data_IF_401393835411
#
_entry.id   IF_401393835411
#
_cell.length_a   1.000
_cell.length_b   1.000
_cell.length_c   1.000
_cell.angle_alpha   90.00
_cell.angle_beta   90.00
_cell.angle_gamma   90.00
#
_symmetry.space_group_name_H-M   'P 1'
#
loop_
_entity.id
_entity.type
_entity.pdbx_description
1 polymer ?
#
# COMPACT_ATOMS: atom_id res chain seq x y z
N UNK A 1 -44.35 65.72 21.36
CA UNK A 1 -44.48 64.64 20.47
C UNK A 1 -43.60 64.27 19.92
N UNK A 2 -42.77 63.52 20.45
CA UNK A 2 -41.58 62.91 19.34
C UNK A 2 -41.51 61.31 19.38
N UNK A 3 -42.26 60.61 18.43
CA UNK A 3 -42.61 58.92 18.30
C UNK A 3 -41.05 58.95 18.26
N UNK A 4 -40.16 57.30 18.67
CA UNK A 4 -39.43 56.79 18.57
C UNK A 4 -39.85 55.60 18.03
N UNK A 5 -39.38 55.56 16.33
CA UNK A 5 -39.83 54.30 15.77
C UNK A 5 -38.83 53.02 16.00
N UNK A 6 -38.88 52.17 16.49
CA UNK A 6 -38.15 51.08 16.86
C UNK A 6 -38.10 50.18 15.76
N UNK A 7 -37.19 50.26 14.39
CA UNK A 7 -37.07 49.05 13.58
C UNK A 7 -36.27 48.18 14.39
N UNK A 8 -37.15 46.67 14.58
CA UNK A 8 -36.51 45.62 14.95
C UNK A 8 -36.09 45.01 14.01
N UNK A 9 -34.96 44.97 13.74
CA UNK A 9 -34.10 43.58 13.02
C UNK A 9 -33.87 42.43 13.36
N UNK A 10 -35.04 41.82 12.77
CA UNK A 10 -35.11 40.00 12.83
C UNK A 10 -33.70 39.88 12.43
N UNK A 11 -32.99 39.17 13.52
CA UNK A 11 -31.56 38.40 13.56
C UNK A 11 -32.41 37.18 12.63
N UNK A 12 -31.77 37.19 11.44
CA UNK A 12 -32.24 35.52 10.68
C UNK A 12 -31.11 34.68 11.60
N UNK A 13 -31.67 33.50 12.00
CA UNK A 13 -30.90 32.29 12.69
C UNK A 13 -30.15 31.78 11.71
N UNK A 14 -28.60 31.79 11.65
CA UNK A 14 -27.78 31.08 11.03
C UNK A 14 -28.23 29.77 10.50
N UNK A 15 -28.75 29.55 9.24
CA UNK A 15 -28.50 28.47 8.50
C UNK A 15 -28.16 26.84 9.09
N UNK A 16 -28.36 25.87 9.99
CA UNK A 16 -27.33 24.93 10.38
C UNK A 16 -26.48 24.82 9.60
N UNK A 17 -25.63 24.78 9.72
CA UNK A 17 -24.11 24.21 9.15
C UNK A 17 -24.50 22.52 8.35
N UNK A 18 -24.50 22.06 7.35
CA UNK A 18 -24.17 20.94 6.67
C UNK A 18 -23.48 20.43 7.52
N UNK A 19 -23.60 18.74 7.81
CA UNK A 19 -22.86 18.47 8.52
C UNK A 19 -21.24 17.94 7.90
N UNK A 20 -20.24 18.06 8.62
CA UNK A 20 -18.95 17.28 7.87
C UNK A 20 -19.22 15.70 7.45
N UNK A 21 -18.81 15.75 5.83
CA UNK A 21 -18.93 14.40 5.69
C UNK A 21 -17.75 13.55 6.22
N UNK A 22 -18.22 12.06 6.59
CA UNK A 22 -17.19 10.92 6.85
C UNK A 22 -16.58 10.87 5.83
N UNK A 23 -14.41 9.93 5.97
CA UNK A 23 -14.00 9.59 5.18
C UNK A 23 -15.17 8.92 4.12
N UNK A 24 -15.57 8.14 4.80
CA UNK A 24 -16.12 6.94 3.84
C UNK A 24 -17.36 7.95 3.24
N UNK A 25 -18.02 8.66 3.60
CA UNK A 25 -18.95 9.56 2.46
C UNK A 25 -18.55 9.79 1.38
N UNK A 26 -17.61 10.65 1.56
CA UNK A 26 -16.27 11.48 0.92
C UNK A 26 -16.03 10.11 -0.39
N UNK A 27 -15.66 9.39 -0.05
CA UNK A 27 -15.81 7.98 -0.93
C UNK A 27 -16.54 7.58 -1.74
N UNK A 28 -17.43 7.69 -1.47
CA UNK A 28 -18.74 6.87 -1.92
C UNK A 28 -19.10 7.74 -2.95
N UNK A 29 -19.12 9.39 -2.32
CA UNK A 29 -19.56 10.22 -3.46
C UNK A 29 -18.50 10.62 -4.36
N UNK A 30 -17.54 9.96 -4.03
CA UNK A 30 -16.79 10.48 -5.31
C UNK A 30 -17.23 10.29 -6.79
N UNK A 31 -16.80 11.07 -7.92
CA UNK A 31 -17.08 10.50 -9.24
C UNK A 31 -16.31 9.68 -9.53
N UNK A 32 -17.05 9.16 -10.65
CA UNK A 32 -16.43 8.25 -11.62
C UNK A 32 -15.31 8.55 -12.02
N UNK A 33 -14.88 10.17 -12.68
CA UNK A 33 -14.12 10.59 -13.19
C UNK A 33 -12.42 10.57 -12.19
N UNK A 34 -13.13 10.25 -10.85
CA UNK A 34 -11.85 10.37 -9.61
C UNK A 34 -11.44 9.01 -9.42
N UNK A 35 -11.59 7.87 -10.35
CA UNK A 35 -11.38 6.63 -9.88
C UNK A 35 -10.39 6.01 -11.01
N UNK A 36 -9.20 5.70 -11.07
CA UNK A 36 -8.22 5.35 -11.81
C UNK A 36 -8.51 3.54 -11.78
N UNK A 37 -8.38 3.05 -12.91
CA UNK A 37 -8.47 1.23 -13.25
C UNK A 37 -7.46 1.10 -13.20
N UNK A 38 -7.53 0.24 -12.26
CA UNK A 38 -6.05 -1.07 -12.18
C UNK A 38 -5.80 -2.22 -13.11
N UNK A 39 -4.83 -2.24 -13.95
CA UNK A 39 -4.82 -3.18 -14.90
C UNK A 39 -4.83 -4.88 -14.49
N UNK A 40 -5.58 -5.52 -15.20
CA UNK A 40 -5.53 -7.04 -14.48
C UNK A 40 -4.43 -7.44 -14.60
N UNK A 41 -3.22 -6.95 -15.56
CA UNK A 41 -1.71 -7.53 -15.71
C UNK A 41 -0.88 -7.01 -14.05
N UNK A 42 -1.32 -6.22 -13.66
CA UNK A 42 -0.42 -5.33 -12.47
C UNK A 42 -1.41 -6.34 -11.33
N UNK A 43 -2.25 -7.38 -11.69
CA UNK A 43 -3.13 -8.08 -10.51
C UNK A 43 -2.37 -9.46 -10.69
N UNK A 44 -2.30 -9.56 -8.90
CA UNK A 44 -2.01 -11.64 -8.56
C UNK A 44 -3.11 -11.27 -8.39
N UNK A 45 -3.30 -13.07 -8.13
CA UNK A 45 -4.53 -13.99 -7.50
C UNK A 45 -4.13 -15.18 -6.28
N UNK A 46 -4.46 -14.99 -5.36
CA UNK A 46 -3.89 -15.86 -4.17
C UNK A 46 -4.63 -16.49 -3.60
N UNK A 47 -5.42 -17.89 -3.93
CA UNK A 47 -6.22 -18.41 -2.87
C UNK A 47 -5.38 -19.34 -1.94
N UNK A 48 -5.66 -18.71 -1.24
CA UNK A 48 -5.45 -19.78 0.02
C UNK A 48 -6.77 -21.12 0.15
N UNK A 49 -6.34 -22.12 1.19
CA UNK A 49 -6.87 -22.81 1.52
C UNK A 49 -8.27 -22.23 2.21
N UNK A 50 -9.37 -23.20 2.06
CA UNK A 50 -10.73 -22.45 2.49
C UNK A 50 -10.53 -22.36 4.45
N UNK A 51 -11.31 -21.59 5.30
CA UNK A 51 -11.28 -21.44 6.65
C UNK A 51 -11.99 -22.80 7.10
N UNK A 52 -12.45 -23.10 8.70
CA UNK A 52 -12.24 -23.55 9.03
C UNK A 52 -13.89 -23.92 9.15
N UNK A 53 -14.91 -22.88 8.51
CA UNK A 53 -15.86 -22.85 7.98
C UNK A 53 -16.08 -23.23 6.40
N UNK A 54 -15.56 -23.51 5.63
CA UNK A 54 -15.41 -24.08 4.26
C UNK A 54 -15.32 -23.28 3.48
N UNK A 55 -15.21 -21.44 3.96
CA UNK A 55 -15.35 -20.33 3.39
C UNK A 55 -13.80 -20.27 2.16
N UNK A 56 -13.97 -19.77 1.24
CA UNK A 56 -13.05 -19.25 0.34
C UNK A 56 -12.02 -17.88 0.58
N UNK A 57 -10.83 -18.30 0.98
CA UNK A 57 -10.14 -17.22 1.27
C UNK A 57 -9.39 -16.89 -0.06
N UNK A 58 -9.70 -15.52 -0.68
CA UNK A 58 -8.97 -15.05 -2.15
C UNK A 58 -8.18 -14.31 -1.65
N UNK A 59 -7.22 -13.75 -2.19
CA UNK A 59 -6.48 -12.39 -1.83
C UNK A 59 -6.05 -11.60 -2.93
N UNK A 60 -6.13 -10.23 -3.56
CA UNK A 60 -5.87 -10.08 -4.39
C UNK A 60 -4.60 -8.83 -3.91
N UNK A 61 -3.46 -8.85 -4.70
CA UNK A 61 -2.43 -8.14 -4.74
C UNK A 61 -2.07 -7.38 -6.07
N UNK A 62 -2.16 -6.47 -5.70
CA UNK A 62 -1.75 -5.11 -6.86
C UNK A 62 -0.02 -5.22 -6.61
N UNK A 63 0.43 -5.30 -7.99
CA UNK A 63 1.58 -4.88 -8.61
C UNK A 63 2.60 -3.63 -8.46
N UNK A 64 3.19 -3.34 -7.66
CA UNK A 64 4.02 -1.65 -7.95
C UNK A 64 4.25 -1.79 -9.20
N UNK A 65 4.12 -0.12 -9.83
CA UNK A 65 4.34 0.16 -11.15
C UNK A 65 5.60 0.95 -11.35
N UNK A 66 6.55 0.83 -12.58
CA UNK A 66 7.63 1.44 -13.03
C UNK A 66 7.60 3.07 -11.97
N UNK A 67 8.52 3.22 -12.14
CA UNK A 67 10.37 2.77 -11.80
C UNK A 67 10.51 2.59 -10.60
N UNK A 68 9.54 1.99 -9.76
CA UNK A 68 10.13 1.15 -7.95
C UNK A 68 10.01 -0.27 -8.21
N UNK A 69 11.29 -1.26 -8.10
CA UNK A 69 11.09 -2.55 -7.59
C UNK A 69 11.02 -3.28 -8.90
N UNK A 70 11.29 -2.56 -10.08
CA UNK A 70 11.05 -3.87 -11.16
C UNK A 70 11.43 -4.94 -11.40
N UNK A 71 12.75 -5.09 -11.10
CA UNK A 71 13.81 -6.24 -11.19
C UNK A 71 13.12 -7.79 -10.52
N UNK A 72 12.36 -7.11 -9.33
CA UNK A 72 11.54 -7.61 -8.59
C UNK A 72 10.32 -8.30 -9.27
N UNK A 73 9.43 -7.18 -9.33
CA UNK A 73 8.02 -7.63 -10.08
C UNK A 73 8.01 -8.38 -11.39
N UNK A 74 9.30 -7.87 -12.07
CA UNK A 74 9.74 -9.30 -13.30
C UNK A 74 9.80 -10.56 -12.67
N UNK A 75 10.37 -11.25 -11.76
CA UNK A 75 10.49 -12.16 -11.26
C UNK A 75 9.28 -12.79 -10.31
N UNK A 76 8.44 -11.96 -9.74
CA UNK A 76 7.43 -11.89 -9.18
C UNK A 76 6.07 -12.80 -10.55
N UNK A 77 6.37 -11.86 -11.80
CA UNK A 77 5.53 -12.10 -13.08
C UNK A 77 6.09 -13.01 -13.28
N UNK A 78 7.24 -13.83 -13.53
CA UNK A 78 8.20 -14.97 -14.00
C UNK A 78 7.18 -15.69 -13.00
N UNK A 79 7.86 -16.03 -11.55
CA UNK A 79 6.69 -16.89 -10.51
C UNK A 79 5.81 -17.11 -10.80
N UNK A 80 4.67 -15.96 -10.78
CA UNK A 80 3.47 -16.36 -11.04
C UNK A 80 2.76 -16.91 -12.26
N UNK A 81 3.89 -16.75 -13.09
CA UNK A 81 3.53 -17.56 -14.54
C UNK A 81 3.55 -18.78 -14.79
N UNK A 82 4.41 -19.40 -14.27
CA UNK A 82 5.22 -20.88 -13.45
C UNK A 82 4.61 -21.64 -12.51
N UNK A 83 3.58 -20.86 -12.36
CA UNK A 83 2.72 -21.44 -11.28
C UNK A 83 3.50 -21.93 -10.01
N UNK A 84 4.67 -20.86 -9.52
CA UNK A 84 5.77 -21.30 -8.62
C UNK A 84 5.64 -21.40 -7.24
N UNK A 85 4.08 -20.89 -6.67
CA UNK A 85 3.80 -21.23 -5.42
C UNK A 85 2.68 -21.97 -5.14
N UNK A 86 1.89 -22.45 -6.02
CA UNK A 86 1.07 -23.60 -6.11
C UNK A 86 1.46 -24.55 -4.93
N UNK A 87 0.73 -25.34 -3.93
CA UNK A 87 1.04 -26.01 -3.39
C UNK A 87 1.93 -25.64 -1.76
N UNK A 88 2.84 -24.72 -2.02
CA UNK A 88 3.51 -24.01 -0.98
C UNK A 88 2.39 -23.66 0.35
N UNK A 89 2.78 -22.38 1.43
CA UNK A 89 2.19 -22.07 2.24
C UNK A 89 2.89 -20.67 2.91
N UNK A 90 1.34 -19.97 3.61
CA UNK A 90 2.20 -19.32 4.64
C UNK A 90 2.88 -20.09 5.63
N UNK A 91 4.12 -19.65 6.07
CA UNK A 91 4.83 -20.73 6.86
C UNK A 91 5.51 -19.95 7.77
N UNK A 92 5.34 -18.55 7.99
CA UNK A 92 5.65 -17.47 8.75
C UNK A 92 4.69 -16.33 9.09
N UNK A 93 4.16 -16.14 10.60
CA UNK A 93 3.41 -15.22 11.19
C UNK A 93 3.51 -14.44 12.03
N UNK A 94 4.42 -13.65 12.34
CA UNK A 94 4.64 -12.71 13.49
C UNK A 94 3.85 -11.44 13.87
N UNK A 95 3.01 -11.68 14.87
CA UNK A 95 2.16 -10.55 15.95
C UNK A 95 2.66 -9.54 15.27
N UNK A 96 1.76 -8.34 15.06
CA UNK A 96 2.02 -7.20 14.52
C UNK A 96 3.08 -6.83 13.60
N UNK A 97 3.49 -7.51 12.80
CA UNK A 97 4.94 -7.78 12.04
C UNK A 97 4.27 -7.94 10.59
N UNK A 98 4.67 -9.28 9.90
CA UNK A 98 4.32 -9.80 9.07
C UNK A 98 3.84 -11.19 8.90
N UNK A 99 3.08 -11.55 7.60
CA UNK A 99 2.62 -12.57 7.43
C UNK A 99 3.38 -13.35 5.93
N UNK A 100 4.54 -14.09 5.71
CA UNK A 100 5.41 -14.51 5.34
C UNK A 100 5.20 -15.46 4.21
N UNK A 101 4.73 -16.19 2.73
CA UNK A 101 4.61 -17.23 1.95
C UNK A 101 5.73 -17.24 1.15
N UNK A 102 5.66 -18.50 0.62
CA UNK A 102 6.98 -18.90 -0.39
C UNK A 102 7.32 -20.32 0.17
N UNK A 103 8.71 -20.70 -0.21
CA UNK A 103 9.08 -22.31 0.14
C UNK A 103 9.36 -21.96 1.77
N UNK A 104 8.56 -22.80 2.48
CA UNK A 104 9.13 -22.77 4.15
C UNK A 104 10.33 -23.48 4.20
N UNK A 105 10.67 -24.43 3.00
CA UNK A 105 12.04 -25.10 3.69
C UNK A 105 13.18 -24.38 2.44
N UNK A 106 12.62 -23.44 1.72
CA UNK A 106 14.07 -22.97 1.14
C UNK A 106 15.60 -22.40 1.47
N UNK A 107 15.78 -22.46 2.52
CA UNK A 107 16.79 -22.37 3.58
C UNK A 107 17.58 -23.81 3.40
N UNK A 108 17.31 -24.53 2.96
CA UNK A 108 17.50 -26.12 3.33
C UNK A 108 18.06 -26.22 1.44
N UNK A 109 19.00 -25.90 1.10
CA UNK A 109 19.27 -26.34 -0.38
C UNK A 109 19.19 -27.67 -0.97
N UNK A 110 18.62 -28.27 -0.27
CA UNK A 110 18.55 -29.82 -0.52
C UNK A 110 17.16 -30.50 -0.51
N UNK A 111 16.03 -29.08 -0.03
CA UNK A 111 14.76 -29.39 -0.36
C UNK A 111 14.05 -28.17 -0.87
N UNK A 112 15.03 -27.08 -0.79
CA UNK A 112 14.66 -25.85 -1.35
C UNK A 112 13.79 -26.44 -3.15
N UNK A 113 12.66 -25.54 -3.34
CA UNK A 113 12.02 -25.78 -4.56
C UNK A 113 12.29 -25.04 -5.46
N UNK A 114 12.93 -26.02 -6.92
CA UNK A 114 13.83 -25.27 -7.63
C UNK A 114 12.83 -23.82 -8.00
N UNK A 115 13.54 -23.14 -8.47
CA UNK A 115 13.74 -21.59 -9.01
C UNK A 115 13.45 -21.87 -10.69
N UNK A 116 12.33 -20.95 -10.90
CA UNK A 116 12.34 -20.91 -12.98
C UNK A 116 13.70 -20.13 -13.14
N UNK A 117 13.97 -20.35 -14.40
CA UNK A 117 15.24 -19.73 -14.92
C UNK A 117 14.96 -18.23 -15.27
N UNK A 118 16.03 -17.93 -15.68
CA UNK A 118 15.96 -16.21 -16.35
C UNK A 118 15.69 -15.41 -14.84
N UNK A 119 15.30 -15.50 -13.77
CA UNK A 119 15.35 -14.42 -12.74
C UNK A 119 16.37 -13.45 -12.40
N UNK A 120 16.27 -12.39 -12.22
CA UNK A 120 16.67 -11.33 -12.77
C UNK A 120 18.00 -11.15 -11.24
N UNK A 121 18.87 -11.18 -11.25
CA UNK A 121 19.56 -10.69 -9.46
C UNK A 121 19.70 -8.83 -9.84
N UNK A 122 18.84 -8.86 -8.52
CA UNK A 122 18.53 -7.20 -8.67
C UNK A 122 19.48 -6.70 -7.32
N UNK A 123 20.42 -5.79 -7.42
CA UNK A 123 20.79 -5.36 -6.49
C UNK A 123 20.77 -3.98 -5.42
N UNK A 124 21.23 -4.30 -4.55
CA UNK A 124 21.15 -3.79 -3.29
C UNK A 124 20.48 -1.97 -3.31
N UNK A 125 21.03 -1.37 -4.40
CA UNK A 125 20.87 0.08 -4.79
C UNK A 125 19.23 0.24 -5.56
N UNK A 126 18.54 -0.96 -5.82
CA UNK A 126 17.19 -0.76 -6.36
C UNK A 126 16.14 -0.71 -5.14
N UNK A 127 16.44 -0.60 -4.30
CA UNK A 127 15.67 -0.37 -3.09
C UNK A 127 15.20 1.37 -2.97
N UNK A 128 15.96 2.22 -3.43
CA UNK A 128 15.18 3.68 -4.08
C UNK A 128 15.85 3.53 -5.34
N UNK A 129 14.80 4.38 -5.62
CA UNK A 129 15.15 5.54 -6.52
C UNK A 129 16.09 6.16 -6.40
N UNK A 130 17.11 6.56 -7.66
CA UNK A 130 18.26 7.75 -7.88
C UNK A 130 18.09 8.37 -8.85
N UNK A 131 17.56 9.41 -8.92
CA UNK A 131 17.40 9.85 -10.45
C UNK A 131 19.14 9.99 -11.02
N UNK A 132 19.85 10.79 -9.95
CA UNK A 132 20.73 11.38 -10.61
C UNK A 132 22.71 10.59 -9.87
N UNK A 133 23.69 10.54 -10.70
CA UNK A 133 24.67 10.16 -10.32
C UNK A 133 25.15 8.69 -11.18
N UNK A 134 26.32 8.26 -11.17
CA UNK A 134 26.46 6.70 -11.39
C UNK A 134 25.71 5.60 -11.74
N UNK A 135 24.98 5.42 -10.49
CA UNK A 135 24.17 4.38 -10.00
C UNK A 135 22.50 4.94 -10.21
N UNK A 136 22.64 5.99 -11.00
CA UNK A 136 21.06 5.78 -11.20
C UNK A 136 20.16 4.46 -12.00
N UNK A 137 18.81 4.77 -11.39
CA UNK A 137 18.17 3.74 -11.26
C UNK A 137 17.16 3.82 -12.48
N UNK A 138 16.62 5.29 -12.55
CA UNK A 138 15.54 5.87 -13.90
C UNK A 138 16.31 6.24 -15.30
N UNK A 139 16.22 6.55 -16.05
CA UNK A 139 16.06 7.56 -17.37
C UNK A 139 15.57 8.98 -16.94
N UNK A 140 16.71 10.37 -17.29
CA UNK A 140 16.46 11.52 -17.38
C UNK A 140 14.91 11.38 -18.10
N UNK A 141 14.26 10.92 -18.87
CA UNK A 141 12.97 11.24 -19.28
C UNK A 141 11.90 10.52 -18.05
N UNK A 142 11.90 9.26 -17.75
CA UNK A 142 11.21 8.76 -16.67
C UNK A 142 11.13 9.64 -14.88
N UNK A 143 12.51 10.69 -14.81
CA UNK A 143 12.65 11.25 -13.85
C UNK A 143 11.93 13.06 -13.92
N UNK A 144 11.69 13.25 -15.20
CA UNK A 144 11.43 14.54 -15.35
C UNK A 144 9.94 14.44 -15.62
N UNK A 145 9.50 13.23 -15.79
CA UNK A 145 7.59 13.12 -15.62
C UNK A 145 7.49 12.42 -14.51
N UNK A 146 8.35 11.97 -13.65
CA UNK A 146 8.33 11.58 -12.17
C UNK A 146 8.06 12.96 -11.66
N UNK A 147 9.21 13.50 -11.58
CA UNK A 147 8.93 14.89 -10.80
C UNK A 147 8.37 15.98 -11.07
N UNK A 148 8.04 15.87 -12.61
CA UNK A 148 6.63 16.70 -12.77
C UNK A 148 5.28 16.26 -12.42
N UNK A 149 5.05 14.83 -12.06
CA UNK A 149 4.15 14.72 -11.38
C UNK A 149 3.85 14.76 -9.74
N UNK A 150 5.08 14.13 -9.30
CA UNK A 150 5.76 15.02 -8.14
C UNK A 150 5.47 15.79 -7.48
N UNK A 151 5.49 17.27 -8.16
CA UNK A 151 5.37 18.71 -7.94
C UNK A 151 3.80 18.62 -8.08
N UNK A 152 2.95 17.92 -8.55
CA UNK A 152 1.53 18.00 -8.76
C UNK A 152 0.77 17.39 -7.40
N UNK A 153 0.92 15.76 -7.29
CA UNK A 153 0.78 15.36 -5.91
C UNK A 153 1.78 15.83 -4.91
N UNK A 154 2.78 16.14 -5.09
CA UNK A 154 3.34 16.92 -3.76
C UNK A 154 2.63 18.63 -3.05
N UNK A 155 2.20 19.71 -4.57
CA UNK A 155 1.58 20.58 -4.32
C UNK A 155 -0.06 20.16 -3.69
N UNK A 156 -0.62 18.69 -4.00
CA UNK A 156 -1.73 18.67 -3.60
C UNK A 156 -1.94 18.17 -1.61
N UNK A 157 -0.90 17.21 -1.46
CA UNK A 157 -0.43 17.03 -0.43
C UNK A 157 -0.31 17.83 0.40
N UNK A 158 1.13 18.62 0.20
CA UNK A 158 1.15 19.47 1.03
C UNK A 158 0.36 21.05 0.72
N UNK A 159 -0.41 21.23 0.09
CA UNK A 159 -1.46 22.39 -0.08
C UNK A 159 -2.46 21.71 1.10
N UNK A 160 -2.39 20.71 1.72
CA UNK A 160 -3.02 20.35 3.39
C UNK A 160 -2.08 20.92 4.23
N UNK A 161 -0.79 21.12 4.07
CA UNK A 161 -0.32 21.30 4.93
C UNK A 161 0.23 23.35 4.72
N UNK A 162 -0.04 24.02 3.69
CA UNK A 162 0.34 24.88 3.62
C UNK A 162 -0.61 26.02 3.12
N UNK A 163 -1.27 26.36 4.29
CA UNK A 163 -1.24 28.43 4.32
C UNK A 163 -2.64 28.17 5.59
N UNK A 164 -2.06 27.49 7.21
CA UNK A 164 -2.90 27.44 8.29
C UNK A 164 -3.42 26.70 8.67
N UNK A 165 -3.54 25.09 8.04
CA UNK A 165 -4.17 24.10 8.82
C UNK A 165 -2.51 23.65 9.68
N UNK A 166 -2.65 23.21 11.07
CA UNK A 166 -1.92 22.73 11.75
C UNK A 166 -2.13 21.42 11.55
N UNK A 167 -1.23 20.73 10.32
CA UNK A 167 -1.09 19.34 10.35
C UNK A 167 0.29 19.49 10.79
N UNK A 168 0.85 18.77 11.92
CA UNK A 168 2.49 18.12 11.93
C UNK A 168 2.96 17.40 11.09
N UNK A 169 3.41 17.70 10.00
CA UNK A 169 3.98 17.06 8.87
C UNK A 169 5.48 16.63 9.11
N UNK A 170 5.70 15.81 10.20
CA UNK A 170 6.69 15.37 10.78
C UNK A 170 6.72 13.83 10.49
N UNK A 171 7.03 12.75 9.48
CA UNK A 171 7.65 11.54 9.30
C UNK A 171 8.95 11.25 10.30
N UNK A 172 8.96 10.56 11.00
CA UNK A 172 10.03 9.94 11.92
C UNK A 172 11.35 9.24 10.97
N UNK A 173 10.59 8.59 9.79
CA UNK A 173 11.55 8.06 9.06
C UNK A 173 12.07 8.27 7.84
N UNK A 174 11.56 9.30 7.26
CA UNK A 174 11.80 10.37 5.91
C UNK A 174 11.85 11.87 5.96
N UNK A 175 12.56 12.63 4.97
CA UNK A 175 12.56 13.91 5.04
C UNK A 175 11.16 14.46 4.53
N UNK A 176 10.47 13.64 3.88
CA UNK A 176 9.15 13.71 3.14
C UNK A 176 8.55 12.55 2.33
N UNK A 177 6.76 12.74 2.66
CA UNK A 177 6.56 11.82 2.39
C UNK A 177 5.00 12.20 1.29
N UNK A 178 4.35 11.01 0.52
CA UNK A 178 3.63 11.84 -0.36
C UNK A 178 3.05 10.66 -0.89
N UNK A 179 2.13 10.39 -1.79
CA UNK A 179 1.22 9.90 -3.06
C UNK A 179 2.16 9.82 -4.44
N UNK A 180 2.06 8.69 -5.13
CA UNK A 180 2.21 8.63 -6.47
C UNK A 180 1.51 7.56 -6.85
N UNK A 181 0.79 7.94 -8.21
CA UNK A 181 -0.39 6.91 -8.21
C UNK A 181 -0.68 5.88 -7.54
N UNK A 182 -1.40 6.70 -6.55
CA UNK A 182 -1.94 5.78 -5.47
C UNK A 182 -1.04 5.05 -4.37
N UNK A 183 0.23 5.22 -4.77
CA UNK A 183 1.16 4.82 -4.12
C UNK A 183 1.38 5.20 -2.79
N UNK A 184 2.13 4.96 -1.83
CA UNK A 184 2.89 5.69 -0.20
C UNK A 184 4.21 5.80 -0.79
N UNK A 185 4.78 6.69 -0.82
CA UNK A 185 6.17 6.62 -0.99
C UNK A 185 6.85 7.64 -0.01
N UNK A 186 8.24 7.84 0.06
CA UNK A 186 8.78 8.28 1.14
C UNK A 186 9.97 8.93 0.06
N UNK A 187 10.68 10.16 0.29
CA UNK A 187 12.01 11.00 -0.35
C UNK A 187 12.81 11.49 0.78
N UNK A 188 13.86 11.66 0.38
CA UNK A 188 15.48 12.67 1.11
C UNK A 188 15.08 13.95 0.34
N UNK A 189 15.23 14.93 1.65
CA UNK A 189 15.53 16.29 1.21
C UNK A 189 17.37 16.38 0.79
N UNK A 190 18.21 15.75 0.91
CA UNK A 190 19.75 16.02 0.99
C UNK A 190 19.87 15.48 -0.56
N UNK A 191 18.87 14.80 -1.69
CA UNK A 191 19.24 14.48 -2.61
C UNK A 191 18.22 13.26 -3.06
N UNK A 192 17.60 13.25 -4.76
CA UNK A 192 16.92 12.05 -4.78
C UNK A 192 16.95 10.99 -4.80
N UNK A 193 16.38 10.34 -3.44
CA UNK A 193 16.23 9.03 -3.06
C UNK A 193 14.87 9.46 -2.43
N UNK A 194 13.98 8.48 -3.50
CA UNK A 194 12.43 7.91 -3.20
C UNK A 194 12.45 6.54 -3.16
N UNK A 195 11.71 6.06 -2.12
CA UNK A 195 11.19 4.31 -2.10
C UNK A 195 9.90 4.40 -1.35
N UNK A 196 9.41 3.22 -1.89
CA UNK A 196 7.39 3.18 -1.36
C UNK A 196 8.12 2.50 0.31
N UNK A 197 7.03 3.16 1.00
CA UNK A 197 7.10 2.28 2.26
C UNK A 197 6.29 1.50 2.54
N UNK A 198 7.02 0.46 3.88
CA UNK A 198 6.36 -0.42 4.30
C UNK A 198 5.18 -0.15 5.29
N UNK A 199 3.97 0.40 4.69
CA UNK A 199 2.59 0.16 4.82
C UNK A 199 1.61 -1.24 5.13
N UNK A 200 0.67 -1.30 6.39
CA UNK A 200 -0.24 -2.23 6.66
C UNK A 200 -0.55 -2.21 4.95
N UNK A 201 -0.48 -3.59 4.64
CA UNK A 201 -1.22 -4.30 3.65
C UNK A 201 0.01 -4.48 2.73
N UNK A 202 1.34 -3.64 2.48
CA UNK A 202 2.59 -3.54 1.52
C UNK A 202 2.75 -4.87 1.45
N UNK A 203 3.25 -5.63 0.53
CA UNK A 203 3.80 -6.89 -0.09
C UNK A 203 5.46 -6.48 -0.71
N UNK A 204 6.24 -7.01 0.36
CA UNK A 204 8.00 -7.44 0.15
C UNK A 204 7.86 -8.26 0.21
N UNK A 205 9.98 -8.35 -0.15
CA UNK A 205 10.60 -9.75 -0.76
C UNK A 205 11.59 -10.02 0.49
N UNK A 206 11.23 -11.13 1.12
CA UNK A 206 12.07 -11.55 1.80
C UNK A 206 13.31 -11.70 1.45
N UNK A 207 14.71 -11.87 1.90
CA UNK A 207 15.80 -12.21 2.17
C UNK A 207 16.54 -12.53 2.57
N UNK A 208 17.92 -13.31 2.86
CA UNK A 208 19.00 -13.71 3.65
C UNK A 208 19.75 -12.42 4.09
N UNK A 209 20.57 -12.40 4.54
CA UNK A 209 21.80 -11.13 5.22
C UNK A 209 22.00 -10.84 3.78
N UNK A 210 22.89 -9.62 3.69
CA UNK A 210 23.47 -9.11 2.78
C UNK A 210 24.81 -9.78 2.17
N UNK A 211 25.05 -10.03 1.38
CA UNK A 211 24.66 -9.57 -0.18
C UNK A 211 23.39 -9.62 -0.51
N UNK A 212 22.66 -11.11 -0.27
CA UNK A 212 21.36 -11.49 -0.60
C UNK A 212 20.23 -10.26 -0.68
N UNK A 213 19.53 -9.96 -1.77
CA UNK A 213 18.14 -9.50 -1.96
C UNK A 213 16.74 -9.91 -2.37
N UNK A 214 16.94 -11.27 -2.22
CA UNK A 214 15.77 -11.84 -2.33
C UNK A 214 15.28 -12.16 -3.80
N UNK A 215 15.54 -13.17 -3.81
CA UNK A 215 14.53 -13.85 -5.44
C UNK A 215 13.25 -12.77 -6.14
N UNK A 216 12.04 -12.71 -4.76
CA UNK A 216 10.61 -12.65 -5.14
C UNK A 216 10.50 -13.67 -4.85
N UNK A 217 10.59 -15.18 -5.04
CA UNK A 217 10.04 -16.24 -4.21
C UNK A 217 9.74 -16.41 -2.60
N UNK A 218 10.12 -15.44 -1.84
CA UNK A 218 9.55 -15.27 -0.68
C UNK A 218 9.14 -14.00 -0.75
N UNK A 219 7.99 -13.88 -0.07
CA UNK A 219 7.14 -12.59 -0.27
C UNK A 219 6.42 -12.37 1.44
N UNK A 220 6.15 -11.26 1.51
CA UNK A 220 5.53 -11.40 2.80
C UNK A 220 4.50 -9.93 2.99
N UNK A 221 3.52 -10.09 3.81
CA UNK A 221 2.68 -8.77 3.25
C UNK A 221 2.63 -8.17 5.07
N UNK A 222 2.70 -6.84 4.75
CA UNK A 222 2.61 -6.21 6.11
C UNK A 222 1.27 -6.57 7.03
N UNK A 223 1.19 -7.28 8.37
CA UNK A 223 -0.10 -7.44 8.88
C UNK A 223 -0.35 -6.57 10.11
N UNK A 224 0.71 -5.76 10.22
CA UNK A 224 0.58 -5.00 11.42
C UNK A 224 1.11 -3.31 11.29
N UNK A 225 1.57 -2.57 12.37
CA UNK A 225 1.83 -1.50 12.84
C UNK A 225 3.16 -1.28 11.27
N UNK A 226 3.10 -0.26 10.38
CA UNK A 226 3.95 -0.47 9.56
C UNK A 226 5.39 0.02 9.98
N UNK A 227 6.89 -1.24 9.66
CA UNK A 227 7.59 -1.39 10.09
C UNK A 227 8.53 -0.73 8.81
N UNK A 228 8.43 0.43 8.93
CA UNK A 228 9.35 1.20 8.53
C UNK A 228 10.61 1.79 8.12
N UNK A 229 11.11 0.54 9.63
CA UNK A 229 13.33 0.08 9.74
C UNK A 229 13.30 -0.46 8.04
N UNK A 230 12.55 -1.20 7.93
CA UNK A 230 12.87 -2.34 6.52
C UNK A 230 12.73 -1.21 5.04
N UNK A 231 12.05 -0.14 4.96
CA UNK A 231 12.21 0.95 4.60
C UNK A 231 13.68 0.99 3.57
N UNK A 232 14.04 0.95 2.33
CA UNK A 232 15.20 1.22 2.07
C UNK A 232 16.38 -0.13 2.09
N UNK A 233 16.10 -0.98 3.01
CA UNK A 233 16.33 -2.27 3.26
C UNK A 233 15.89 -3.75 2.92
N UNK A 234 14.61 -3.39 2.50
CA UNK A 234 14.33 -4.73 1.85
C UNK A 234 12.44 -3.85 0.25
N UNK A 235 12.62 -4.97 -0.47
CA UNK A 235 12.05 -4.00 -1.53
C UNK A 235 11.08 -4.54 -1.30
N UNK A 236 9.83 -3.13 -1.75
CA UNK A 236 8.56 -3.63 -1.75
C UNK A 236 7.72 -3.63 -3.09
N UNK A 237 6.94 -4.88 -3.37
CA UNK A 237 6.55 -4.87 -5.04
C UNK A 237 5.23 -5.03 -5.12
N UNK A 238 4.55 -4.35 -4.39
CA UNK A 238 2.49 -4.06 -4.13
C UNK A 238 2.03 -4.35 -2.55
N UNK A 239 0.78 -4.06 -3.46
CA UNK A 239 -0.23 -4.35 -2.13
C UNK A 239 -0.94 -5.20 -2.21
N UNK A 240 -1.58 -5.27 -0.77
CA UNK A 240 -3.35 -6.31 -0.72
C UNK A 240 -4.20 -5.40 -1.16
N UNK A 241 -5.05 -5.29 -1.95
CA UNK A 241 -6.05 -4.79 -2.56
C UNK A 241 -7.23 -5.36 -1.90
N UNK A 242 -7.21 -6.60 -1.80
CA UNK A 242 -8.30 -7.14 -1.07
C UNK A 242 -8.12 -8.21 -0.65
N UNK A 243 -8.75 -9.03 0.77
CA UNK A 243 -8.59 -9.98 1.68
C UNK A 243 -7.39 -10.13 2.24
N UNK A 244 -6.84 -8.85 2.77
CA UNK A 244 -5.66 -9.42 3.83
C UNK A 244 -6.26 -9.70 4.58
N UNK A 245 -7.11 -9.58 5.26
CA UNK A 245 -7.74 -10.18 6.63
C UNK A 245 -7.88 -11.64 6.74
N UNK A 246 -7.69 -12.10 5.10
CA UNK A 246 -7.18 -13.85 5.40
C UNK A 246 -5.61 -14.03 5.76
N UNK A 247 -4.35 -12.85 5.54
CA UNK A 247 -3.59 -13.13 6.00
C UNK A 247 -2.98 -12.10 6.87
N UNK A 248 -4.04 -11.51 7.99
CA UNK A 248 -3.60 -10.83 9.20
C UNK A 248 -4.54 -11.33 10.48
N UNK A 249 -5.35 -12.03 10.11
CA UNK A 249 -5.70 -12.87 11.26
C UNK A 249 -5.66 -14.58 10.92
N UNK A 250 -4.16 -14.71 10.21
CA UNK A 250 -3.87 -16.09 10.52
C UNK A 250 -3.22 -16.21 12.09
N UNK A 251 -3.48 -17.57 12.76
CA UNK A 251 -2.64 -18.10 13.98
C UNK A 251 -1.31 -17.67 13.68
N UNK A 252 -0.75 -17.16 15.52
CA UNK A 252 0.83 -16.90 15.27
C UNK A 252 1.88 -17.92 15.17
N UNK A 253 3.18 -17.76 14.31
CA UNK A 253 4.05 -19.27 14.52
C UNK A 253 4.63 -19.22 15.78
N UNK A 254 4.63 -20.01 16.62
CA UNK A 254 5.06 -20.40 18.11
C UNK A 254 6.60 -19.89 17.92
N UNK A 255 7.30 -20.40 17.06
CA UNK A 255 9.12 -20.50 16.78
C UNK A 255 9.11 -19.08 16.89
N UNK A 256 10.74 -18.89 16.93
CA UNK A 256 11.52 -17.32 16.70
C UNK A 256 10.90 -16.79 15.42
N UNK A 257 10.92 -15.86 15.45
CA UNK A 257 10.22 -15.23 14.43
C UNK A 257 9.19 -14.87 13.72
N UNK A 258 8.27 -16.05 14.31
CA UNK A 258 6.99 -16.26 14.23
C UNK A 258 6.53 -17.70 13.08
N UNK A 259 7.56 -18.23 12.40
CA UNK A 259 7.76 -19.50 11.90
C UNK A 259 6.96 -20.55 12.36
N UNK A 260 5.88 -21.44 11.97
CA UNK A 260 5.21 -22.80 12.67
C UNK A 260 6.15 -23.68 12.77
N UNK A 261 5.99 -23.94 13.96
CA UNK A 261 6.69 -24.97 14.43
C UNK A 261 6.04 -26.46 13.52
N UNK A 262 5.02 -26.43 13.53
CA UNK A 262 4.19 -27.67 13.42
C UNK A 262 3.65 -27.11 11.67
N UNK A 263 4.37 -27.94 10.18
CA UNK A 263 4.48 -27.97 9.39
C UNK A 263 2.43 -27.97 9.07
N UNK A 264 1.94 -28.94 9.72
CA UNK A 264 -0.05 -28.66 9.23
C UNK A 264 -0.27 -27.39 9.73
N UNK A 265 0.17 -26.58 10.92
CA UNK A 265 -0.35 -25.50 11.13
C UNK A 265 -0.09 -24.18 9.93
N UNK A 266 0.78 -24.52 8.63
CA UNK A 266 0.98 -23.55 7.78
C UNK A 266 -0.28 -23.40 6.70
N UNK A 267 -0.92 -22.39 6.28
CA UNK A 267 -1.92 -21.95 5.73
C UNK A 267 -1.61 -22.80 4.27
N UNK A 268 -2.34 -23.66 3.34
CA UNK A 268 -1.92 -23.84 2.48
C UNK A 268 -2.26 -22.74 1.11
N UNK A 269 -1.37 -22.31 0.29
CA UNK A 269 -1.76 -21.64 -1.00
C UNK A 269 -1.95 -22.82 -2.00
N UNK A 270 -3.71 -22.73 -2.52
CA UNK A 270 -3.63 -23.31 -3.69
C UNK A 270 -3.49 -22.91 -4.71
N UNK A 271 -3.07 -21.76 -4.88
CA UNK A 271 -2.82 -21.21 -6.30
C UNK A 271 -2.04 -19.99 -5.86
N UNK A 272 -1.26 -19.17 -7.27
CA UNK A 272 -1.30 -17.68 -7.36
C UNK A 272 -0.84 -17.42 -9.01
N UNK A 273 -1.11 -16.88 -9.16
CA UNK A 273 -1.69 -16.37 -10.56
C UNK A 273 -1.51 -15.04 -10.59
N UNK A 274 -1.77 -14.91 -12.20
CA UNK A 274 -1.89 -13.31 -12.75
C UNK A 274 -3.79 -13.35 -12.94
N UNK A 275 -4.15 -12.46 -12.73
CA UNK A 275 -5.37 -11.88 -12.50
C UNK A 275 -6.28 -11.83 -14.14
N UNK A 276 -5.12 -11.95 -15.13
CA UNK A 276 -5.61 -12.04 -16.82
C UNK A 276 -5.78 -13.68 -16.71
N UNK A 277 -5.23 -14.76 -15.79
CA UNK A 277 -5.80 -16.11 -15.62
C UNK A 277 -6.76 -16.18 -15.19
N UNK A 278 -7.48 -15.26 -14.39
CA UNK A 278 -8.67 -15.99 -12.92
C UNK A 278 -9.89 -15.43 -13.99
N UNK A 279 -11.01 -16.38 -14.47
CA UNK A 279 -12.28 -15.81 -15.22
C UNK A 279 -12.75 -15.37 -13.85
N UNK A 280 -13.66 -14.56 -14.98
CA UNK A 280 -14.85 -13.80 -13.62
C UNK A 280 -13.87 -13.12 -12.30
N UNK A 281 -12.81 -12.57 -12.40
CA UNK A 281 -12.79 -11.65 -11.02
C UNK A 281 -13.09 -10.45 -11.80
N UNK A 282 -13.41 -9.36 -10.61
CA UNK A 282 -13.82 -8.30 -10.94
C UNK A 282 -12.74 -7.56 -11.49
N UNK A 283 -13.29 -6.24 -12.06
CA UNK A 283 -12.21 -5.64 -12.76
C UNK A 283 -11.83 -4.20 -10.51
N UNK A 284 -10.98 -4.17 -10.96
CA UNK A 284 -10.63 -2.81 -9.46
C UNK A 284 -10.24 -1.24 -10.16
N UNK A 285 -10.57 -0.47 -9.27
CA UNK A 285 -10.47 1.04 -9.33
C UNK A 285 -9.40 1.38 -7.96
N UNK A 286 -8.85 2.40 -7.76
CA UNK A 286 -8.77 3.30 -7.11
C UNK A 286 -8.65 4.47 -7.04
N UNK A 287 -9.04 5.13 -5.64
CA UNK A 287 -9.22 6.35 -5.89
C UNK A 287 -8.26 7.49 -6.04
N UNK A 288 -7.73 8.24 -7.60
CA UNK A 288 -6.73 8.92 -8.02
C UNK A 288 -6.32 9.68 -6.21
N UNK A 289 -4.99 9.82 -6.28
CA UNK A 289 -4.25 10.27 -5.31
C UNK A 289 -4.35 11.83 -5.86
N UNK A 290 -4.37 11.93 -7.09
CA UNK A 290 -4.53 13.40 -7.19
C UNK A 290 -5.46 14.33 -7.36
N UNK A 291 -6.81 13.44 -7.19
CA UNK A 291 -8.48 14.02 -7.25
C UNK A 291 -8.54 14.93 -6.07
N UNK A 292 -9.65 15.92 -6.47
CA UNK A 292 -10.29 16.59 -5.48
C UNK A 292 -10.60 15.93 -4.24
N UNK A 293 -11.56 14.80 -4.61
CA UNK A 293 -11.80 13.69 -3.62
C UNK A 293 -10.94 13.14 -3.11
N UNK A 294 -9.75 12.39 -3.32
CA UNK A 294 -9.13 11.97 -2.22
C UNK A 294 -8.38 13.17 -1.51
N UNK A 295 -7.95 14.32 -1.92
CA UNK A 295 -8.11 15.38 -1.05
C UNK A 295 -8.67 15.78 0.17
N UNK A 296 -10.14 16.05 -0.01
CA UNK A 296 -11.11 15.65 0.95
C UNK A 296 -10.92 14.66 1.71
N UNK A 297 -11.10 13.68 1.14
CA UNK A 297 -10.47 11.87 1.78
C UNK A 297 -9.90 12.40 3.36
N UNK A 298 -8.57 12.75 2.10
CA UNK A 298 -7.15 13.19 3.27
C UNK A 298 -7.49 13.93 4.37
N UNK A 299 -7.99 15.08 4.31
CA UNK A 299 -8.52 16.12 5.28
C UNK A 299 -9.25 15.28 6.24
N UNK A 300 -10.82 14.72 6.13
CA UNK A 300 -11.24 14.27 6.65
C UNK A 300 -11.00 13.43 7.51
N UNK A 301 -9.99 11.99 7.02
CA UNK A 301 -9.58 11.42 7.55
C UNK A 301 -8.30 12.10 8.71
N UNK A 302 -7.94 12.98 8.37
CA UNK A 302 -6.55 13.48 9.59
C UNK A 302 -7.48 14.42 10.53
N UNK A 303 -8.75 14.90 10.13
CA UNK A 303 -9.35 15.93 11.13
C UNK A 303 -10.80 15.04 11.63
N UNK A 304 -10.92 14.87 11.22
CA UNK A 304 -12.01 13.68 11.46
C UNK A 304 -13.94 14.49 12.51
N UNK A 305 -14.30 15.42 11.32
CA UNK A 305 -14.95 16.68 11.74
C UNK A 305 -16.40 16.19 12.10
N UNK A 306 -17.01 14.78 11.79
CA UNK A 306 -18.60 14.44 12.39
C UNK A 306 -18.21 14.63 14.32
N UNK A 307 -19.77 14.87 14.83
CA UNK A 307 -20.07 15.14 15.87
C UNK A 307 -19.39 14.02 16.92
N UNK A 308 -19.01 12.84 16.70
CA UNK A 308 -18.84 12.33 17.66
C UNK A 308 -17.12 12.45 18.16
N UNK A 309 -16.18 13.25 16.95
CA UNK A 309 -15.05 14.15 17.12
C UNK A 309 -15.04 15.18 18.01
N UNK A 310 -14.66 15.02 18.97
CA UNK A 310 -14.56 16.57 19.42
C UNK A 310 -13.73 17.23 19.52
N UNK A 311 -12.17 17.02 19.03
CA UNK A 311 -11.09 17.42 19.23
C UNK A 311 -10.40 16.58 17.87
N UNK A 312 -10.45 17.73 17.12
CA UNK A 312 -9.76 17.11 15.64
C UNK A 312 -8.20 16.77 16.23
N UNK A 313 -7.58 15.79 15.31
CA UNK A 313 -6.07 15.18 15.55
C UNK A 313 -5.30 16.17 14.96
N UNK A 314 -5.85 16.65 13.82
CA UNK A 314 -4.71 17.64 12.98
C UNK A 314 -3.33 16.63 12.44
N UNK A 315 -3.91 15.53 11.72
CA UNK A 315 -3.06 14.89 11.22
C UNK A 315 -3.10 13.00 11.22
N UNK A 316 -2.16 12.60 10.24
CA UNK A 316 -2.78 11.55 9.62
C UNK A 316 -1.36 11.15 8.88
N UNK A 317 -0.79 9.85 10.00
CA UNK A 317 -0.04 9.27 9.38
C UNK A 317 0.48 8.20 7.62
N UNK A 318 1.35 8.48 6.73
CA UNK A 318 1.11 8.12 5.48
C UNK A 318 0.93 6.81 5.54
N UNK A 319 1.22 5.80 6.50
CA UNK A 319 0.39 4.84 6.22
C UNK A 319 -0.73 4.18 7.18
N UNK A 320 -1.21 4.77 7.12
CA UNK A 320 -2.22 4.92 8.03
C UNK A 320 -3.47 5.66 6.92
N UNK A 321 -3.54 6.93 6.32
CA UNK A 321 -4.38 7.31 5.29
C UNK A 321 -3.81 6.14 4.10
N UNK A 322 -5.17 4.91 3.58
CA UNK A 322 -4.96 4.28 2.86
C UNK A 322 -5.88 4.47 1.56
N UNK A 323 -5.23 4.52 0.70
CA UNK A 323 -5.88 4.63 -0.69
C UNK A 323 -7.27 4.12 -0.39
N UNK A 324 -8.29 4.68 -1.13
CA UNK A 324 -9.20 3.53 -1.69
C UNK A 324 -9.52 3.41 -2.40
N UNK A 325 -9.71 1.72 -2.49
CA UNK A 325 -9.65 0.62 -3.38
C UNK A 325 -11.17 0.16 -3.65
N UNK A 326 -12.02 0.40 -4.94
CA UNK A 326 -13.11 -0.83 -5.05
C UNK A 326 -13.15 -1.61 -6.25
N UNK A 327 -14.04 -2.39 -5.95
CA UNK A 327 -14.44 -3.20 -7.59
C UNK A 327 -14.95 -2.83 -8.66
N UNK A 328 -14.89 -2.47 -9.82
CA UNK A 328 -15.49 -1.58 -10.53
C UNK A 328 -16.70 -2.38 -11.41
N UNK A 329 -17.68 -1.40 -11.12
CA UNK A 329 -18.97 -1.86 -11.74
C UNK A 329 -19.30 -2.09 -13.20
#
# INVERSE_FOLDING_TARGET
MSIFAFLAAAAASPAPATPALSPGEIVAAAPVSDWTPISAEDLLVMDLAPDAAGKARRVVIQLLPDPFSQGWVGNVRTLAATHWWDGLSVYRVQDNWVAQWGDGEGEDRLKAKPLPAGLARVPQERYVLRPEGPERSATHEELDTWLATIEGTHGAWHALTDKGAAIKDTDPYADETFFYRGWPLAASRKGPSAWPVHCYASIGVARDEPPDTGTGAELYAVIGHAPRQLDRNLAVIGRVIEGISYLSSLPRGAAPMGVYSDPAARTPILSVHSAAEVPDLPAYEYLSTESPSFRRYADASANHREPFYVQPAGGIDICNLKVPVRRRE
#
